data_IF_789483652778
#
_entry.id   IF_789483652778
#
_cell.length_a   1.000
_cell.length_b   1.000
_cell.length_c   1.000
_cell.angle_alpha   90.00
_cell.angle_beta   90.00
_cell.angle_gamma   90.00
#
_symmetry.space_group_name_H-M   'P 1'
#
loop_
_entity.id
_entity.type
_entity.pdbx_description
1 polymer ?
#
# COMPACT_ATOMS: atom_id res chain seq x y z
N UNK A 1 -40.01 26.10 5.75
CA UNK A 1 -38.59 25.40 6.61
C UNK A 1 -37.68 24.99 5.70
N UNK A 2 -36.79 25.46 6.16
CA UNK A 2 -35.42 25.36 4.67
C UNK A 2 -34.90 23.92 5.45
N UNK A 3 -34.51 23.05 4.45
CA UNK A 3 -34.08 21.81 4.44
C UNK A 3 -32.36 22.33 4.82
N UNK A 4 -31.72 22.13 6.10
CA UNK A 4 -30.52 22.17 6.09
C UNK A 4 -29.86 21.54 5.23
N UNK A 5 -28.64 22.02 4.62
CA UNK A 5 -27.46 21.23 4.19
C UNK A 5 -27.04 19.84 4.65
N UNK A 6 -26.86 18.74 4.84
CA UNK A 6 -26.79 17.68 4.92
C UNK A 6 -25.22 17.66 3.66
N UNK A 7 -23.93 17.12 4.53
CA UNK A 7 -23.08 16.80 3.77
C UNK A 7 -23.35 15.30 3.51
N UNK A 8 -23.30 14.94 2.00
CA UNK A 8 -23.18 13.69 1.54
C UNK A 8 -22.15 13.59 1.02
N UNK A 9 -21.55 12.88 2.36
CA UNK A 9 -19.90 12.51 2.12
C UNK A 9 -20.49 10.78 1.28
N UNK A 10 -19.61 10.27 0.10
CA UNK A 10 -19.55 9.55 -0.96
C UNK A 10 -20.40 9.24 -2.07
N UNK A 11 -20.37 10.36 -2.33
CA UNK A 11 -20.70 10.22 -4.20
C UNK A 11 -19.32 9.71 -5.12
N UNK A 12 -19.77 8.35 -6.01
CA UNK A 12 -18.86 8.07 -6.62
C UNK A 12 -18.73 8.72 -8.03
N UNK A 13 -19.12 9.89 -8.45
CA UNK A 13 -18.84 10.78 -9.28
C UNK A 13 -18.34 11.95 -9.39
N UNK A 14 -18.25 12.37 -7.76
CA UNK A 14 -17.40 13.49 -7.28
C UNK A 14 -16.07 13.11 -7.30
N UNK A 15 -15.75 11.91 -7.01
CA UNK A 15 -14.14 11.32 -7.02
C UNK A 15 -13.58 11.03 -8.47
N UNK A 16 -14.20 10.87 -9.51
CA UNK A 16 -13.73 10.74 -11.25
C UNK A 16 -14.26 12.17 -11.36
N UNK A 17 -14.56 12.96 -11.54
CA UNK A 17 -14.40 14.68 -11.77
C UNK A 17 -12.87 14.83 -11.42
N UNK A 18 -12.43 14.80 -10.00
CA UNK A 18 -11.18 15.22 -9.47
C UNK A 18 -10.05 14.14 -10.12
N UNK A 19 -9.81 13.08 -10.22
CA UNK A 19 -8.93 12.42 -11.18
C UNK A 19 -8.59 13.42 -12.33
N UNK A 20 -9.82 14.01 -12.93
CA UNK A 20 -9.68 14.09 -14.40
C UNK A 20 -9.28 15.86 -14.60
N UNK A 21 -8.69 16.62 -13.42
CA UNK A 21 -8.43 18.10 -13.13
C UNK A 21 -9.23 18.75 -13.19
N UNK A 22 -10.87 18.04 -13.97
CA UNK A 22 -11.44 19.66 -14.34
C UNK A 22 -12.61 20.12 -13.54
N UNK A 23 -12.23 20.95 -13.29
CA UNK A 23 -13.19 21.44 -12.56
C UNK A 23 -14.89 21.47 -13.17
N UNK A 24 -15.86 21.05 -11.81
CA UNK A 24 -17.22 20.70 -12.53
C UNK A 24 -17.87 21.42 -13.32
N UNK A 25 -17.66 23.14 -12.82
CA UNK A 25 -18.60 24.22 -13.43
C UNK A 25 -17.40 25.07 -14.69
N UNK A 26 -16.79 24.57 -15.43
CA UNK A 26 -15.93 25.12 -16.37
C UNK A 26 -16.55 25.32 -17.82
N UNK A 27 -16.11 25.87 -18.88
CA UNK A 27 -16.76 25.98 -20.41
C UNK A 27 -15.58 25.63 -20.91
N UNK A 28 -15.27 25.04 -21.92
CA UNK A 28 -14.73 24.80 -23.01
C UNK A 28 -14.63 26.05 -23.98
N UNK A 29 -13.05 26.06 -24.00
CA UNK A 29 -13.04 27.17 -25.51
C UNK A 29 -13.10 26.50 -27.31
N UNK A 30 -13.94 26.70 -27.66
CA UNK A 30 -13.77 25.95 -28.79
C UNK A 30 -12.42 26.16 -30.12
N UNK A 31 -11.86 24.64 -30.39
CA UNK A 31 -10.76 24.33 -31.26
C UNK A 31 -11.24 25.59 -32.81
N UNK A 32 -10.47 26.84 -32.80
CA UNK A 32 -10.56 27.65 -34.19
C UNK A 32 -9.18 28.05 -34.88
N UNK A 33 -8.82 27.92 -36.69
CA UNK A 33 -7.66 28.42 -36.57
C UNK A 33 -7.38 29.57 -36.72
N UNK A 34 -7.19 30.22 -35.54
CA UNK A 34 -6.46 31.29 -35.53
C UNK A 34 -5.52 31.35 -34.08
N UNK A 35 -4.26 32.05 -34.21
CA UNK A 35 -3.35 31.95 -33.73
C UNK A 35 -3.87 33.05 -32.25
N UNK A 36 -4.53 33.83 -31.93
CA UNK A 36 -5.16 34.37 -31.13
C UNK A 36 -6.15 33.35 -29.99
N UNK A 37 -6.92 32.16 -30.64
CA UNK A 37 -7.65 31.30 -30.29
C UNK A 37 -6.39 30.32 -29.69
N UNK A 38 -5.78 29.62 -30.33
CA UNK A 38 -4.86 28.49 -30.19
C UNK A 38 -3.75 29.38 -28.89
N UNK A 39 -3.34 30.89 -28.57
CA UNK A 39 -2.66 31.25 -27.72
C UNK A 39 -3.66 31.09 -25.98
N UNK A 40 -5.14 31.72 -26.67
CA UNK A 40 -6.33 31.71 -25.45
C UNK A 40 -6.62 30.36 -25.09
N UNK A 41 -6.56 29.12 -26.21
CA UNK A 41 -6.73 28.07 -25.60
C UNK A 41 -5.56 27.60 -24.84
N UNK A 42 -4.34 27.92 -25.29
CA UNK A 42 -2.90 27.67 -24.51
C UNK A 42 -3.38 28.60 -23.48
N UNK A 43 -3.66 29.64 -22.91
CA UNK A 43 -3.45 30.67 -21.98
C UNK A 43 -5.03 30.12 -20.80
N UNK A 44 -5.94 29.03 -21.55
CA UNK A 44 -6.66 28.84 -21.08
C UNK A 44 -6.72 27.53 -20.14
N UNK A 45 -5.93 26.90 -21.68
CA UNK A 45 -5.03 25.47 -20.59
C UNK A 45 -3.92 25.38 -19.59
N UNK A 46 -3.77 27.15 -19.65
CA UNK A 46 -2.60 26.91 -18.77
C UNK A 46 -2.67 27.57 -17.23
N UNK A 47 -4.24 27.88 -17.32
CA UNK A 47 -4.79 28.80 -16.42
C UNK A 47 -6.29 27.95 -15.78
N UNK A 48 -6.24 27.27 -16.29
CA UNK A 48 -7.40 26.09 -16.23
C UNK A 48 -7.08 24.38 -17.00
N UNK A 49 -5.50 24.49 -17.05
CA UNK A 49 -4.68 23.37 -16.36
C UNK A 49 -4.80 23.72 -14.66
N UNK A 50 -5.57 23.56 -13.53
CA UNK A 50 -5.58 23.36 -12.83
C UNK A 50 -4.55 22.37 -12.67
N UNK A 51 -3.28 22.46 -12.75
CA UNK A 51 -1.90 21.74 -12.27
C UNK A 51 -2.58 20.43 -11.08
N UNK A 52 -2.90 19.89 -12.00
CA UNK A 52 -3.33 18.61 -11.15
C UNK A 52 -3.29 18.59 -10.04
N UNK A 53 -3.46 19.17 -8.65
CA UNK A 53 -3.06 19.58 -8.05
C UNK A 53 -2.56 18.62 -6.97
N UNK A 54 -0.86 18.42 -6.90
CA UNK A 54 -0.09 17.67 -7.10
C UNK A 54 -0.82 15.90 -6.01
N UNK A 55 -1.67 16.16 -4.79
CA UNK A 55 -2.32 15.89 -4.27
C UNK A 55 -3.48 15.03 -5.11
N UNK A 56 -4.44 15.53 -6.11
CA UNK A 56 -5.18 15.21 -7.33
C UNK A 56 -4.75 14.02 -7.96
N UNK A 57 -3.11 14.16 -8.93
CA UNK A 57 -2.58 13.10 -9.05
C UNK A 57 -1.77 11.93 -8.32
N UNK A 58 -2.01 11.99 -6.81
CA UNK A 58 -1.67 10.94 -5.84
C UNK A 58 -3.11 10.56 -6.03
N UNK A 59 -4.25 11.47 -6.08
CA UNK A 59 -5.62 10.76 -5.80
C UNK A 59 -5.91 9.44 -7.11
N UNK A 60 -5.65 10.13 -8.01
CA UNK A 60 -5.84 9.03 -9.51
C UNK A 60 -5.11 7.79 -9.59
N UNK A 61 -3.90 7.93 -8.89
CA UNK A 61 -3.62 6.49 -8.75
C UNK A 61 -3.55 5.75 -7.46
N UNK A 62 -4.15 6.49 -5.98
CA UNK A 62 -5.14 5.60 -5.61
C UNK A 62 -6.16 4.48 -5.99
N UNK A 63 -6.74 5.40 -6.46
CA UNK A 63 -8.44 5.04 -7.42
C UNK A 63 -7.82 4.29 -8.47
N UNK A 64 -6.77 4.43 -9.49
CA UNK A 64 -6.38 3.14 -10.27
C UNK A 64 -6.07 1.99 -9.45
N UNK A 65 -5.26 1.84 -8.10
CA UNK A 65 -4.86 1.13 -7.17
C UNK A 65 -5.88 0.25 -6.98
N UNK A 66 -6.74 0.78 -5.88
CA UNK A 66 -8.08 -0.01 -5.18
C UNK A 66 -9.06 0.37 -5.71
N UNK A 67 -9.54 1.14 -6.89
CA UNK A 67 -10.93 1.10 -7.39
C UNK A 67 -11.68 1.79 -6.82
N UNK A 68 -13.24 1.94 -7.11
CA UNK A 68 -14.11 2.90 -5.91
C UNK A 68 -14.08 2.08 -4.44
N UNK A 69 -13.20 1.52 -3.54
CA UNK A 69 -13.29 0.72 -2.43
C UNK A 69 -13.13 1.52 -1.22
N UNK A 70 -13.50 0.82 0.11
CA UNK A 70 -13.78 1.37 1.01
C UNK A 70 -12.32 1.88 1.36
N UNK A 71 -11.72 0.91 1.34
CA UNK A 71 -9.87 1.14 1.08
C UNK A 71 -9.06 2.52 0.37
N UNK A 72 -9.55 2.55 -0.94
CA UNK A 72 -9.25 4.34 -1.51
C UNK A 72 -10.12 5.09 -0.49
N UNK A 73 -11.23 5.26 -0.32
CA UNK A 73 -11.99 6.31 0.26
C UNK A 73 -11.32 7.05 1.52
N UNK A 74 -11.04 5.24 2.42
CA UNK A 74 -10.23 5.93 3.66
C UNK A 74 -8.20 6.41 3.40
N UNK A 75 -7.83 5.82 2.10
CA UNK A 75 -6.75 6.46 1.57
C UNK A 75 -6.57 8.18 1.29
N UNK A 76 -7.85 8.63 0.14
CA UNK A 76 -7.87 9.70 0.33
C UNK A 76 -8.57 11.11 1.04
N UNK A 77 -9.16 10.40 2.36
CA UNK A 77 -9.72 11.61 3.35
C UNK A 77 -8.10 11.47 4.32
N UNK A 78 -7.32 10.39 4.59
CA UNK A 78 -6.13 10.41 5.11
C UNK A 78 -5.04 11.08 4.33
N UNK A 79 -5.09 11.02 2.73
CA UNK A 79 -4.21 12.10 1.94
C UNK A 79 -4.91 13.70 2.28
N UNK A 80 -6.39 13.71 2.15
CA UNK A 80 -7.01 15.13 2.19
C UNK A 80 -6.38 15.80 3.45
N UNK A 81 -6.55 15.01 4.42
CA UNK A 81 -5.60 16.06 6.15
C UNK A 81 -4.25 15.89 6.18
N UNK A 82 -3.42 15.38 5.56
CA UNK A 82 -2.42 15.26 5.68
C UNK A 82 -2.09 16.21 4.45
N UNK A 83 -2.35 16.66 3.51
CA UNK A 83 -2.70 17.88 2.35
C UNK A 83 -2.78 19.43 3.32
N UNK A 84 -3.73 19.27 4.07
CA UNK A 84 -4.52 20.39 4.39
C UNK A 84 -3.37 21.02 5.52
N UNK A 85 -2.62 20.25 6.14
CA UNK A 85 -1.65 20.94 6.74
C UNK A 85 -0.68 20.83 6.41
N UNK A 86 0.33 20.02 5.49
CA UNK A 86 1.21 20.52 4.99
C UNK A 86 1.61 19.98 3.57
N UNK A 87 0.93 20.52 2.48
CA UNK A 87 0.69 20.28 1.67
C UNK A 87 2.49 19.27 0.57
N UNK A 88 1.77 17.97 0.09
CA UNK A 88 2.96 17.47 -0.91
C UNK A 88 3.50 17.92 -2.03
N UNK A 89 3.22 18.71 -2.74
CA UNK A 89 3.62 19.88 -3.61
C UNK A 89 4.81 20.36 -2.70
N UNK A 90 5.19 21.00 -1.68
CA UNK A 90 6.41 21.43 -1.17
C UNK A 90 7.25 20.41 -0.72
N UNK A 91 7.01 19.31 -0.74
CA UNK A 91 8.00 17.74 -0.42
C UNK A 91 8.29 16.98 -2.19
N UNK A 92 7.86 17.88 -2.94
CA UNK A 92 7.85 16.85 -4.20
C UNK A 92 9.24 16.91 -4.49
N UNK A 93 10.41 17.69 -4.15
CA UNK A 93 11.60 17.38 -4.35
C UNK A 93 12.85 16.70 -4.15
N UNK A 94 13.22 15.71 -4.95
CA UNK A 94 14.14 14.77 -4.61
C UNK A 94 13.96 13.59 -4.01
N UNK A 95 13.18 12.57 -4.56
CA UNK A 95 13.13 10.88 -4.75
C UNK A 95 14.68 10.09 -4.67
N UNK A 96 15.01 9.21 -4.63
CA UNK A 96 15.90 8.28 -5.29
C UNK A 96 15.61 7.44 -6.48
N UNK A 97 14.48 7.08 -6.41
CA UNK A 97 13.75 6.52 -7.71
C UNK A 97 13.62 7.18 -8.84
N UNK A 98 13.32 8.40 -8.42
CA UNK A 98 13.13 9.49 -9.60
C UNK A 98 14.49 10.09 -10.35
N UNK A 99 15.32 9.34 -10.21
CA UNK A 99 17.05 9.28 -10.58
C UNK A 99 17.08 9.18 -12.11
N UNK A 100 17.72 9.96 -13.20
CA UNK A 100 17.56 9.69 -14.56
C UNK A 100 15.79 9.97 -14.94
N UNK A 101 14.80 9.98 -14.18
CA UNK A 101 13.60 10.24 -15.45
C UNK A 101 13.42 11.37 -15.92
N UNK A 102 12.51 11.90 -16.83
CA UNK A 102 12.05 13.30 -17.28
C UNK A 102 11.12 13.86 -16.18
N UNK A 103 11.52 15.03 -16.15
CA UNK A 103 10.23 15.92 -14.71
C UNK A 103 8.97 15.30 -14.98
N UNK A 104 8.39 15.16 -15.52
CA UNK A 104 6.98 14.69 -15.90
C UNK A 104 6.74 13.06 -14.97
N UNK A 105 7.75 11.81 -15.79
CA UNK A 105 8.08 10.68 -15.24
C UNK A 105 8.30 11.06 -13.61
N UNK A 106 9.28 11.87 -12.98
CA UNK A 106 9.86 11.85 -11.59
C UNK A 106 8.29 12.55 -10.95
N UNK A 107 7.75 13.50 -11.73
CA UNK A 107 6.60 13.62 -10.94
C UNK A 107 5.29 12.80 -10.93
N UNK A 108 5.17 12.05 -12.11
CA UNK A 108 4.20 10.83 -11.66
C UNK A 108 4.89 9.91 -10.41
N UNK A 109 6.34 9.39 -10.77
CA UNK A 109 6.58 8.01 -10.02
C UNK A 109 6.50 9.06 -8.42
N UNK A 110 6.94 10.00 -8.14
CA UNK A 110 6.52 10.64 -6.96
C UNK A 110 4.89 10.91 -6.15
N UNK A 111 3.96 10.90 -6.93
CA UNK A 111 2.59 10.60 -6.93
C UNK A 111 2.09 9.04 -6.67
N UNK A 112 2.67 8.10 -7.17
CA UNK A 112 2.35 6.86 -6.97
C UNK A 112 3.24 6.45 -5.71
N UNK A 113 4.34 6.97 -5.25
CA UNK A 113 5.09 6.75 -3.70
C UNK A 113 4.02 7.22 -3.13
N UNK A 114 3.20 8.52 -3.06
CA UNK A 114 2.78 8.84 -2.12
C UNK A 114 1.35 8.37 -1.84
N UNK A 115 0.72 7.56 -3.09
CA UNK A 115 -0.29 7.30 -2.75
C UNK A 115 -0.12 5.44 -2.09
N UNK A 116 1.08 4.48 -2.72
CA UNK A 116 0.98 3.49 -2.17
C UNK A 116 1.43 3.54 -0.79
N UNK A 117 2.16 4.62 -0.23
CA UNK A 117 2.30 4.69 1.10
C UNK A 117 1.14 5.10 2.06
N UNK A 118 0.26 6.06 1.09
CA UNK A 118 -1.21 6.14 1.66
C UNK A 118 -1.94 4.72 2.27
N UNK A 119 -1.78 3.94 0.87
CA UNK A 119 -2.62 2.76 1.19
C UNK A 119 -2.06 2.03 2.42
N UNK A 120 -0.56 1.89 2.48
CA UNK A 120 0.19 0.99 3.58
C UNK A 120 0.31 1.72 4.86
N UNK A 121 -0.51 2.68 4.89
CA UNK A 121 -0.32 2.99 6.09
C UNK A 121 -1.40 2.51 6.88
N UNK A 122 -2.80 2.43 6.03
CA UNK A 122 -3.95 1.58 6.49
C UNK A 122 -3.80 0.13 6.74
N UNK A 123 -2.61 -0.33 5.76
CA UNK A 123 -2.14 -1.98 5.96
C UNK A 123 -1.36 -2.10 7.54
N UNK A 124 -1.05 -0.84 7.73
CA UNK A 124 0.40 -0.71 9.02
C UNK A 124 -1.26 -0.50 10.44
N UNK A 125 -2.34 -0.15 10.03
CA UNK A 125 -3.43 0.42 11.26
C UNK A 125 -3.83 -1.30 10.88
N UNK A 126 -4.12 -2.24 10.22
CA UNK A 126 -4.61 -3.90 10.40
C UNK A 126 -5.74 -3.80 9.38
N UNK A 127 -5.83 -2.54 8.43
CA UNK A 127 -6.76 -3.04 7.39
C UNK A 127 -6.10 -3.49 6.01
N UNK A 128 -6.84 -4.81 6.09
CA UNK A 128 -5.93 -5.68 5.36
C UNK A 128 -6.03 -4.95 3.43
N UNK A 129 -4.91 -5.14 2.75
CA UNK A 129 -5.10 -3.96 1.40
C UNK A 129 -3.58 -4.89 0.76
N UNK A 130 -3.96 -4.51 -0.14
CA UNK A 130 -2.90 -4.71 -1.81
C UNK A 130 -1.51 -3.72 -1.57
N UNK A 131 -1.01 -2.96 -0.69
CA UNK A 131 0.15 -2.12 -0.79
C UNK A 131 1.27 -2.44 -1.26
N UNK A 132 1.50 -3.64 -0.36
CA UNK A 132 2.65 -4.54 -0.79
C UNK A 132 2.88 -4.97 -2.65
N UNK A 133 1.52 -5.61 -3.20
CA UNK A 133 1.55 -5.65 -4.12
C UNK A 133 2.07 -4.23 -5.49
N UNK A 134 0.91 -2.71 -5.18
CA UNK A 134 1.15 -1.90 -5.65
C UNK A 134 2.29 -1.88 -5.49
N UNK A 135 2.94 -1.69 -4.28
CA UNK A 135 4.44 -1.05 -4.29
C UNK A 135 5.65 -2.03 -5.34
N UNK A 136 5.44 -2.99 -5.34
CA UNK A 136 6.30 -4.37 -6.18
C UNK A 136 5.84 -3.50 -7.48
N UNK A 137 4.94 -3.49 -7.87
CA UNK A 137 4.39 -3.35 -9.34
C UNK A 137 4.12 -2.06 -10.02
N UNK A 138 4.74 -1.17 -9.07
CA UNK A 138 5.20 0.37 -9.62
C UNK A 138 6.44 0.21 -9.36
N UNK A 139 7.42 -0.64 -9.20
CA UNK A 139 8.74 -0.23 -9.41
C UNK A 139 8.76 0.59 -7.96
N UNK A 140 8.46 1.04 -6.78
CA UNK A 140 7.99 1.50 -5.71
C UNK A 140 10.04 1.71 -5.25
N UNK A 141 10.66 2.20 -5.17
CA UNK A 141 12.36 2.08 -3.99
C UNK A 141 11.41 2.35 -2.84
N UNK A 142 12.37 1.25 -1.46
CA UNK A 142 12.04 0.82 -0.55
C UNK A 142 12.08 2.47 0.18
N UNK A 143 13.50 3.19 0.18
CA UNK A 143 13.74 4.38 0.93
C UNK A 143 12.53 5.31 0.76
N UNK A 144 11.99 5.54 -0.70
CA UNK A 144 11.08 6.70 -1.05
C UNK A 144 9.94 6.06 -0.29
N UNK A 145 9.17 4.92 -0.52
CA UNK A 145 8.30 4.32 0.15
C UNK A 145 8.27 4.76 1.70
N UNK A 146 9.09 3.88 2.11
CA UNK A 146 9.24 4.56 3.62
C UNK A 146 9.28 5.59 4.02
N UNK A 147 10.14 6.30 3.11
CA UNK A 147 10.25 7.56 3.91
C UNK A 147 8.93 8.62 3.93
N UNK A 148 8.29 8.38 2.47
CA UNK A 148 6.89 9.35 2.48
C UNK A 148 5.84 8.34 3.55
N UNK A 149 6.10 7.20 3.59
CA UNK A 149 5.10 6.60 4.82
C UNK A 149 5.32 6.93 6.09
N UNK A 150 6.40 7.44 6.86
CA UNK A 150 7.15 8.19 7.85
C UNK A 150 6.77 9.72 7.65
N UNK A 151 6.31 10.31 6.52
CA UNK A 151 6.02 11.66 6.44
C UNK A 151 4.25 11.76 6.68
N UNK A 152 3.70 11.01 5.76
CA UNK A 152 2.55 10.80 6.41
C UNK A 152 2.05 9.99 7.68
N UNK A 153 2.49 9.41 8.61
CA UNK A 153 1.87 9.20 9.89
C UNK A 153 2.67 10.45 10.88
N UNK A 154 3.92 11.07 10.48
CA UNK A 154 4.14 12.21 11.24
C UNK A 154 3.40 12.79 11.60
N UNK A 155 2.51 13.61 10.13
CA UNK A 155 1.47 14.29 10.37
C UNK A 155 0.10 13.74 10.53
N UNK A 156 -0.05 12.57 10.28
CA UNK A 156 -0.73 12.32 10.89
C UNK A 156 -1.41 11.81 12.52
N UNK A 157 0.03 11.72 13.18
CA UNK A 157 0.29 11.51 14.64
C UNK A 157 -0.14 12.99 15.28
N UNK A 158 0.51 13.94 15.11
CA UNK A 158 0.25 15.75 15.06
C UNK A 158 -1.41 16.49 15.20
N UNK A 159 -1.49 15.84 14.24
CA UNK A 159 -3.01 16.13 14.09
C UNK A 159 -3.96 15.54 15.29
N UNK A 160 -4.19 14.14 15.37
CA UNK A 160 -5.17 13.44 15.96
C UNK A 160 -4.97 12.55 17.43
N UNK A 161 -3.88 13.31 17.83
CA UNK A 161 -3.67 12.87 19.26
C UNK A 161 -3.64 11.34 19.37
N UNK A 162 -3.57 10.66 17.84
CA UNK A 162 -3.85 9.36 18.06
C UNK A 162 -2.77 8.39 18.29
N UNK A 163 -2.32 7.85 19.71
CA UNK A 163 -1.88 6.52 20.00
C UNK A 163 -1.86 5.52 18.63
N UNK A 164 -0.33 5.45 18.46
CA UNK A 164 0.39 4.41 17.41
C UNK A 164 -1.09 3.58 17.45
N UNK A 165 -1.57 3.18 16.63
CA UNK A 165 -2.69 2.02 16.50
C UNK A 165 -1.56 0.84 15.81
N UNK A 166 -1.69 0.05 17.43
CA UNK A 166 -0.79 -0.92 17.53
C UNK A 166 -2.29 -2.33 17.15
N UNK A 167 -1.79 -2.38 15.34
CA UNK A 167 -2.68 -4.03 15.77
C UNK A 167 -1.98 -5.12 16.23
N UNK A 168 -2.70 -5.95 17.04
CA UNK A 168 -1.87 -6.80 17.73
C UNK A 168 -1.50 -7.81 17.32
N UNK A 169 -0.06 -8.06 17.51
CA UNK A 169 1.45 -8.90 16.85
C UNK A 169 0.46 -9.94 16.06
N UNK A 170 -0.44 -10.61 17.33
CA UNK A 170 -1.23 -12.13 16.81
C UNK A 170 -1.88 -12.13 15.33
N UNK A 171 -2.93 -10.63 15.56
CA UNK A 171 -3.26 -10.14 14.66
C UNK A 171 -3.11 -10.05 12.94
N UNK A 172 -1.54 -9.12 13.37
CA UNK A 172 -1.00 -9.37 11.56
C UNK A 172 -0.50 -10.16 11.57
N UNK A 173 0.01 -11.48 12.27
CA UNK A 173 0.46 -13.21 11.74
C UNK A 173 -0.58 -13.83 11.51
N UNK A 174 -1.67 -13.89 11.76
CA UNK A 174 -2.95 -14.72 11.49
C UNK A 174 -3.16 -14.20 10.30
N UNK A 175 -3.14 -12.67 10.21
CA UNK A 175 -3.51 -12.14 8.60
C UNK A 175 -2.44 -12.27 7.51
N UNK A 176 -0.98 -12.65 7.86
CA UNK A 176 -0.17 -12.94 7.11
C UNK A 176 -0.06 -14.55 6.85
N UNK A 177 -0.38 -15.05 7.60
CA UNK A 177 -0.41 -16.37 7.23
C UNK A 177 -1.89 -16.92 6.18
N UNK A 178 -3.53 -15.97 6.09
CA UNK A 178 -3.95 -16.30 5.31
C UNK A 178 -3.90 -15.98 4.04
N UNK A 179 -3.13 -14.53 3.92
CA UNK A 179 -2.50 -13.84 2.64
C UNK A 179 -1.58 -14.74 2.18
N UNK A 180 -0.95 -15.49 2.56
CA UNK A 180 -0.06 -16.69 2.26
C UNK A 180 -0.61 -17.98 1.59
N UNK A 181 -1.78 -18.41 2.41
CA UNK A 181 -1.99 -19.35 2.23
C UNK A 181 -3.26 -19.02 0.79
N UNK A 182 -4.05 -17.67 0.82
CA UNK A 182 -4.47 -17.74 -0.25
C UNK A 182 -3.38 -17.56 -2.01
N UNK A 183 -2.42 -16.84 -1.77
CA UNK A 183 -1.24 -16.82 -2.82
C UNK A 183 -0.74 -18.57 -2.94
N UNK A 184 -0.80 -19.37 -1.86
CA UNK A 184 0.00 -20.32 -2.42
C UNK A 184 -1.03 -21.85 -2.87
N UNK A 185 -2.74 -20.90 -2.49
CA UNK A 185 -3.38 -22.35 -2.88
C UNK A 185 -3.64 -22.17 -4.47
N UNK A 186 -3.65 -21.02 -4.94
CA UNK A 186 -2.97 -20.64 -7.04
C UNK A 186 -2.13 -21.10 -7.40
N UNK A 187 -1.33 -21.65 -6.34
CA UNK A 187 -0.46 -22.34 -6.96
C UNK A 187 0.11 -24.48 -7.27
N UNK A 188 -0.63 -24.66 -5.54
CA UNK A 188 -1.02 -25.75 -5.45
C UNK A 188 -2.10 -26.04 -5.03
N UNK A 189 -3.22 -25.49 -5.03
CA UNK A 189 -4.53 -26.04 -4.74
C UNK A 189 -4.67 -25.54 -3.00
N UNK A 190 -6.21 -25.55 -2.78
CA UNK A 190 -6.72 -25.06 -2.02
C UNK A 190 -6.02 -26.01 -0.86
N UNK A 191 -6.01 -27.52 -0.65
CA UNK A 191 -5.98 -28.59 0.07
C UNK A 191 -4.51 -28.40 0.86
N UNK A 192 -3.60 -28.41 -0.02
CA UNK A 192 -2.05 -28.37 0.02
C UNK A 192 -2.03 -27.21 0.77
N UNK A 193 -2.42 -26.10 0.52
CA UNK A 193 -1.98 -25.02 0.72
C UNK A 193 -2.36 -24.51 2.76
N UNK A 194 -3.57 -25.21 2.36
CA UNK A 194 -4.77 -25.06 4.17
C UNK A 194 -3.40 -26.08 4.89
N UNK A 195 -2.82 -27.64 4.35
CA UNK A 195 -1.90 -27.77 5.34
C UNK A 195 -0.98 -27.55 5.62
N UNK A 196 -0.49 -26.40 4.79
CA UNK A 196 1.02 -25.92 4.60
C UNK A 196 0.48 -24.56 5.83
N UNK A 197 -0.93 -24.33 5.76
CA UNK A 197 -1.04 -23.27 6.84
C UNK A 197 -1.20 -23.69 8.08
N UNK A 198 -2.37 -24.80 8.46
CA UNK A 198 -2.12 -25.72 9.70
C UNK A 198 -0.47 -26.06 10.17
N UNK A 199 0.39 -26.54 9.59
CA UNK A 199 1.85 -26.22 10.12
C UNK A 199 2.33 -25.43 10.43
N UNK A 200 1.80 -24.01 9.30
CA UNK A 200 2.50 -22.94 9.96
C UNK A 200 1.85 -22.08 11.75
N UNK A 201 0.76 -22.89 11.82
CA UNK A 201 -0.08 -22.50 12.97
C UNK A 201 0.78 -23.20 14.26
N UNK A 202 0.93 -24.67 13.90
CA UNK A 202 1.86 -25.63 14.69
C UNK A 202 3.23 -24.57 15.04
N UNK A 203 3.72 -24.42 14.00
CA UNK A 203 5.38 -24.06 14.85
C UNK A 203 5.70 -22.34 15.06
N UNK A 204 4.39 -21.75 14.82
CA UNK A 204 4.20 -20.14 15.53
C UNK A 204 3.47 -20.59 17.33
N UNK A 205 2.58 -21.64 17.16
CA UNK A 205 2.14 -21.69 18.80
C UNK A 205 3.46 -22.39 19.72
N UNK A 206 4.17 -23.42 18.88
CA UNK A 206 5.25 -23.50 19.46
C UNK A 206 6.51 -23.05 19.62
N UNK A 207 6.26 -22.02 19.27
CA UNK A 207 7.23 -20.59 19.40
C UNK A 207 6.96 -20.00 20.06
N UNK A 208 5.52 -19.87 21.21
CA UNK A 208 5.04 -18.84 21.96
C UNK A 208 4.54 -17.10 20.81
N UNK A 209 4.45 -17.52 19.69
CA UNK A 209 4.26 -16.34 19.03
C UNK A 209 2.69 -16.00 18.69
N UNK A 210 1.80 -17.08 18.54
CA UNK A 210 0.42 -17.12 18.53
C UNK A 210 -0.40 -17.35 19.88
N UNK A 211 -0.03 -16.86 20.80
CA UNK A 211 -0.75 -16.80 22.22
C UNK A 211 -1.70 -16.24 22.48
N UNK A 212 -3.05 -16.26 22.92
CA UNK A 212 -3.69 -15.55 23.22
C UNK A 212 -3.53 -14.49 23.97
N UNK A 213 -4.41 -13.43 23.90
CA UNK A 213 -4.04 -11.51 24.33
C UNK A 213 -3.71 -11.87 26.18
N UNK A 214 -3.64 -12.91 26.93
CA UNK A 214 -3.20 -12.91 28.26
C UNK A 214 -1.75 -13.31 28.68
N UNK A 215 -1.25 -13.84 27.91
CA UNK A 215 -0.01 -14.32 28.33
C UNK A 215 1.47 -14.42 27.36
N UNK A 216 2.36 -13.54 28.11
CA UNK A 216 3.55 -13.39 27.43
C UNK A 216 4.00 -13.65 26.17
N UNK A 217 4.45 -13.01 25.79
CA UNK A 217 5.02 -13.27 24.40
C UNK A 217 6.54 -14.21 24.39
N UNK A 218 6.10 -15.13 24.89
CA UNK A 218 7.81 -15.78 24.84
C UNK A 218 8.97 -15.90 24.54
N UNK A 219 10.36 -16.06 25.04
CA UNK A 219 11.29 -15.54 24.18
C UNK A 219 11.41 -16.46 23.09
N UNK A 220 10.20 -16.88 22.10
CA UNK A 220 10.94 -17.49 21.12
C UNK A 220 11.38 -17.08 19.89
N UNK A 221 12.27 -18.21 18.67
CA UNK A 221 13.14 -17.85 18.19
C UNK A 221 12.45 -16.31 16.89
N UNK A 222 11.56 -16.59 16.88
CA UNK A 222 10.91 -14.81 16.03
C UNK A 222 10.58 -13.46 16.62
N UNK A 223 10.53 -13.51 17.80
CA UNK A 223 10.49 -12.34 18.83
C UNK A 223 11.30 -10.95 18.26
N UNK A 224 12.37 -11.37 17.61
CA UNK A 224 13.41 -10.45 17.14
C UNK A 224 13.08 -9.96 16.18
N UNK A 225 11.91 -10.95 15.41
CA UNK A 225 11.57 -10.33 14.05
C UNK A 225 10.32 -9.74 13.73
N UNK A 226 9.73 -8.92 13.09
CA UNK A 226 8.74 -8.35 12.55
C UNK A 226 7.67 -9.48 12.48
N UNK A 227 6.32 -9.10 12.54
CA UNK A 227 5.19 -10.24 13.13
C UNK A 227 4.81 -10.61 11.45
N UNK A 228 5.25 -9.51 10.67
CA UNK A 228 4.96 -10.34 9.17
C UNK A 228 6.14 -11.34 8.31
N UNK A 229 7.58 -10.96 9.17
CA UNK A 229 8.58 -11.84 8.41
C UNK A 229 8.38 -12.74 9.76
N UNK A 230 8.36 -12.99 10.47
CA UNK A 230 7.84 -14.57 11.14
C UNK A 230 7.03 -15.14 11.08
N UNK A 231 5.81 -14.47 10.51
CA UNK A 231 4.62 -15.46 9.66
C UNK A 231 5.17 -15.83 8.15
N UNK A 232 5.71 -14.87 7.44
CA UNK A 232 6.72 -15.52 6.37
C UNK A 232 7.75 -16.07 6.31
N UNK A 233 8.65 -16.54 7.88
CA UNK A 233 9.49 -18.19 7.82
C UNK A 233 8.70 -18.86 7.85
N UNK A 234 7.74 -19.04 9.24
CA UNK A 234 6.98 -19.96 9.99
C UNK A 234 6.03 -20.84 8.79
N UNK A 235 5.91 -20.04 7.54
CA UNK A 235 4.97 -20.56 6.22
C UNK A 235 6.38 -20.89 5.44
N UNK A 236 7.23 -21.07 5.07
CA UNK A 236 8.34 -21.30 4.65
C UNK A 236 8.74 -22.83 4.98
N UNK A 237 9.49 -22.64 6.56
CA UNK A 237 9.63 -24.15 7.07
C UNK A 237 8.25 -24.89 7.08
N UNK A 238 7.39 -24.39 7.20
CA UNK A 238 5.74 -25.59 6.64
C UNK A 238 5.79 -25.99 5.37
N UNK A 239 6.41 -25.12 4.35
CA UNK A 239 6.61 -25.35 2.77
C UNK A 239 7.15 -26.53 3.01
N UNK A 240 8.67 -26.63 3.49
CA UNK A 240 9.34 -27.70 4.11
C UNK A 240 9.27 -28.61 4.50
N UNK A 241 8.39 -28.73 5.34
CA UNK A 241 8.26 -29.81 6.37
C UNK A 241 6.77 -30.80 5.30
N UNK A 242 5.96 -29.81 4.80
CA UNK A 242 4.81 -30.56 3.55
C UNK A 242 5.66 -31.23 2.53
N UNK A 243 6.90 -30.96 2.49
CA UNK A 243 7.76 -31.40 1.66
C UNK A 243 7.67 -30.76 -0.33
N UNK A 244 7.22 -29.07 -0.32
CA UNK A 244 6.94 -28.90 -1.67
C UNK A 244 8.25 -28.41 -1.86
N UNK A 245 8.31 -28.00 -3.32
CA UNK A 245 9.52 -27.50 -3.99
C UNK A 245 10.29 -25.47 -3.20
N UNK A 246 11.40 -26.17 -2.83
CA UNK A 246 11.64 -24.60 -3.16
C UNK A 246 11.18 -23.50 -3.63
N UNK A 247 11.01 -23.98 -5.62
CA UNK A 247 10.57 -23.10 -6.17
C UNK A 247 9.18 -22.58 -5.99
N UNK A 248 8.61 -23.20 -5.16
CA UNK A 248 7.31 -22.19 -4.99
C UNK A 248 7.35 -21.13 -3.91
N UNK A 249 8.26 -21.67 -3.28
CA UNK A 249 8.62 -20.35 -2.14
C UNK A 249 9.17 -18.82 -2.86
N UNK A 250 9.89 -19.30 -3.51
CA UNK A 250 10.44 -17.90 -4.39
C UNK A 250 8.96 -17.36 -5.01
N UNK A 251 8.16 -18.55 -5.73
CA UNK A 251 6.66 -17.91 -6.41
C UNK A 251 5.93 -17.14 -5.46
N UNK A 252 5.64 -17.64 -4.38
CA UNK A 252 4.99 -16.64 -3.52
C UNK A 252 5.91 -15.64 -2.50
N UNK A 253 7.17 -15.54 -2.62
CA UNK A 253 7.25 -14.22 -2.09
C UNK A 253 7.27 -13.46 -3.08
N UNK A 254 7.51 -13.50 -4.37
CA UNK A 254 7.12 -12.84 -5.79
C UNK A 254 5.98 -12.17 -5.84
N UNK A 255 4.88 -13.06 -5.24
CA UNK A 255 3.18 -12.53 -5.01
C UNK A 255 3.51 -11.91 -3.97
N UNK A 256 3.77 -11.97 -2.73
CA UNK A 256 3.41 -11.60 -1.81
C UNK A 256 4.76 -10.79 -1.22
N UNK A 257 5.42 -10.11 -1.31
CA UNK A 257 6.63 -9.74 -1.15
C UNK A 257 6.85 -9.11 0.71
N UNK A 258 7.12 -9.32 1.38
CA UNK A 258 7.50 -9.40 3.07
C UNK A 258 8.52 -8.25 2.94
N UNK A 259 8.69 -7.10 3.45
CA UNK A 259 10.33 -6.49 3.68
C UNK A 259 10.66 -6.93 5.01
N UNK A 260 11.97 -6.92 4.25
CA UNK A 260 13.15 -7.44 4.94
C UNK A 260 13.42 -9.16 4.95
N UNK A 261 12.00 -9.81 4.49
CA UNK A 261 11.98 -11.14 3.95
C UNK A 261 12.96 -11.56 2.94
N UNK A 262 13.44 -11.16 1.85
CA UNK A 262 14.49 -11.41 0.73
C UNK A 262 15.85 -12.48 1.17
N UNK A 263 16.34 -11.99 2.13
CA UNK A 263 17.24 -12.52 2.62
C UNK A 263 17.21 -14.08 3.27
N UNK A 264 15.75 -13.85 3.59
CA UNK A 264 15.65 -14.78 4.62
C UNK A 264 15.12 -16.12 3.14
N UNK A 265 14.42 -15.99 2.31
CA UNK A 265 13.70 -16.69 1.19
C UNK A 265 15.13 -17.09 -0.01
N UNK A 266 15.93 -16.25 0.33
CA UNK A 266 17.47 -17.13 -0.95
C UNK A 266 17.89 -17.36 0.24
N UNK A 267 18.39 -17.43 1.82
CA UNK A 267 18.81 -18.35 2.31
C UNK A 267 18.45 -19.87 3.01
N UNK A 268 16.93 -19.80 2.56
CA UNK A 268 15.92 -20.78 3.29
C UNK A 268 15.84 -22.28 2.23
N UNK A 269 17.32 -22.44 1.67
CA UNK A 269 18.09 -23.39 1.28
C UNK A 269 17.95 -24.69 1.53
N UNK A 270 18.41 -24.25 2.66
CA UNK A 270 18.51 -25.81 4.21
C UNK A 270 17.71 -26.22 4.37
N UNK A 271 16.55 -25.97 4.22
CA UNK A 271 15.51 -26.10 4.78
C UNK A 271 14.51 -27.26 3.73
N UNK A 272 15.15 -27.26 2.49
CA UNK A 272 14.74 -28.29 1.44
C UNK A 272 15.38 -29.32 0.99
N UNK A 273 16.51 -29.24 1.99
CA UNK A 273 17.53 -30.56 1.98
C UNK A 273 16.86 -31.89 2.46
N UNK A 274 16.32 -33.11 2.23
CA UNK A 274 15.70 -33.88 2.30
C UNK A 274 17.00 -35.04 2.89
N UNK A 275 16.90 -35.49 3.89
CA UNK A 275 17.54 -36.48 4.32
C UNK A 275 16.53 -37.69 3.27
#
# INVERSE_FOLDING_TARGET
MDPGFTHERNQPHVLTGRASGKSPLGSDIPEKFDSKFDWLSKLHDRETREDVQFLEQIIGHVLYACGKSQTASMAIALLDQVNSIKSFGSRRKKMVGDRMMSEDDARDYRARVYAGSAVDVLNSDGRVNQSRQIARDWGLNYVDFTGAKRFINTIRRKTLCEPASRAPRSGIIRQELTNNTEFLSQLVGRTVANNVRATAIEILTEQLELLDDDGLVGAGRFTNQTARKAALMAFVEAMAKVKLDRKLVRQLYRLNPVPGGSNFVERSAHLFRYE
#
